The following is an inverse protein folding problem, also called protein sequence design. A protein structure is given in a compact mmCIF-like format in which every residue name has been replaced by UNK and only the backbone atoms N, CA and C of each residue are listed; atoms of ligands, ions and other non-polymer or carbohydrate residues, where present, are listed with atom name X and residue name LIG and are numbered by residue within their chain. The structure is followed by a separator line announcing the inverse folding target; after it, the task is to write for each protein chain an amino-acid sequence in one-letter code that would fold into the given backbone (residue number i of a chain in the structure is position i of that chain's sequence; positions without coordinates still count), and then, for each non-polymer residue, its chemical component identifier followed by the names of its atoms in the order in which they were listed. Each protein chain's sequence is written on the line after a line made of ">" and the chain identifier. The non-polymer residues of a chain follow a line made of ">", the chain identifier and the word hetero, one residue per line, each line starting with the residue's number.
data_IF_026162565976
#
_entry.id   IF_026162565976
#
_cell.length_a   1.000
_cell.length_b   1.000
_cell.length_c   1.000
_cell.angle_alpha   90.00
_cell.angle_beta   90.00
_cell.angle_gamma   90.00
#
_symmetry.space_group_name_H-M   'P 1'
#
loop_
_entity.id
_entity.type
_entity.pdbx_description
1 polymer ?
#
# COMPACT_ATOMS: atom_id res chain seq x y z
N UNK A 1 3.45 -28.94 -7.45
CA UNK A 1 2.35 -27.86 -8.01
C UNK A 1 1.36 -27.49 -6.74
N UNK A 2 0.92 -25.95 -7.11
CA UNK A 2 0.03 -25.87 -5.76
C UNK A 2 -1.31 -26.17 -6.26
N UNK A 3 -2.17 -26.19 -4.97
CA UNK A 3 -3.69 -26.27 -4.87
C UNK A 3 -4.04 -25.38 -4.20
N UNK A 4 -4.69 -24.67 -4.97
CA UNK A 4 -5.54 -23.50 -4.55
C UNK A 4 -6.75 -24.40 -3.37
N UNK A 5 -6.76 -23.78 -2.34
CA UNK A 5 -7.70 -24.08 -0.69
C UNK A 5 -8.24 -23.35 -0.56
N UNK A 6 -8.36 -22.21 -1.19
CA UNK A 6 -9.39 -20.51 -0.30
C UNK A 6 -8.95 -19.74 -1.58
N UNK A 7 -9.90 -19.17 -1.91
CA UNK A 7 -9.79 -17.76 -2.63
C UNK A 7 -11.20 -17.03 -1.98
N UNK A 8 -10.96 -15.77 -1.70
CA UNK A 8 -11.51 -14.27 -0.75
C UNK A 8 -11.25 -13.37 -2.10
N UNK A 9 -12.04 -12.40 -1.72
CA UNK A 9 -11.98 -10.74 -2.40
C UNK A 9 -10.42 -10.33 -1.67
N UNK A 10 -9.99 -10.14 -1.26
CA UNK A 10 -8.59 -9.77 0.10
C UNK A 10 -7.03 -10.98 -0.60
N UNK A 11 -7.82 -11.96 -0.24
CA UNK A 11 -6.61 -12.89 -0.24
C UNK A 11 -6.69 -14.46 -0.96
N UNK A 12 -5.98 -15.22 -1.28
CA UNK A 12 -6.04 -16.69 -1.83
C UNK A 12 -5.20 -17.32 -0.83
N UNK A 13 -5.18 -18.58 -0.73
CA UNK A 13 -4.28 -19.29 0.39
C UNK A 13 -4.43 -20.95 -1.16
N UNK A 14 -3.21 -21.52 -1.23
CA UNK A 14 -2.71 -22.57 -1.94
C UNK A 14 -1.68 -23.40 -0.80
N UNK A 15 -1.43 -24.46 -1.02
CA UNK A 15 -1.07 -25.67 -0.58
C UNK A 15 -0.24 -26.41 -1.49
N UNK A 16 1.29 -26.40 -1.07
CA UNK A 16 1.96 -27.09 -1.99
C UNK A 16 2.95 -28.25 -1.06
N UNK A 17 2.87 -29.71 -1.62
CA UNK A 17 3.57 -30.57 -0.83
C UNK A 17 5.13 -30.49 -1.82
N UNK A 18 5.71 -30.22 -0.36
CA UNK A 18 7.87 -29.93 -0.83
C UNK A 18 8.12 -31.18 0.28
N UNK A 19 8.89 -32.08 -0.30
CA UNK A 19 9.73 -32.93 0.33
C UNK A 19 8.87 -33.89 1.50
N UNK A 20 7.94 -33.93 1.25
CA UNK A 20 6.75 -34.44 2.36
C UNK A 20 5.89 -34.05 3.58
N UNK A 21 6.41 -32.21 3.41
CA UNK A 21 5.75 -31.82 4.40
C UNK A 21 4.00 -30.54 3.37
N UNK A 22 3.91 -30.42 3.61
CA UNK A 22 2.20 -29.13 3.55
C UNK A 22 2.85 -28.05 3.61
N UNK A 23 2.72 -27.24 2.55
CA UNK A 23 3.54 -25.64 2.90
C UNK A 23 2.15 -24.77 2.21
N UNK A 24 1.87 -24.30 3.26
CA UNK A 24 0.65 -23.09 3.06
C UNK A 24 1.08 -21.83 2.60
N UNK A 25 0.58 -21.40 1.57
CA UNK A 25 1.01 -19.99 0.69
C UNK A 25 0.07 -18.99 0.41
N UNK A 26 -0.22 -17.78 1.22
CA UNK A 26 -0.96 -16.50 1.12
C UNK A 26 -0.56 -16.22 -0.08
N UNK A 27 -1.41 -15.56 -0.74
CA UNK A 27 -1.55 -14.31 -1.86
C UNK A 27 -2.30 -13.53 -1.73
N UNK A 28 -1.11 -12.72 -1.33
CA UNK A 28 -2.32 -11.03 -1.56
C UNK A 28 -1.41 -9.88 -2.30
N UNK A 29 -2.85 -8.84 -3.35
CA UNK A 29 -2.26 -7.72 -3.69
C UNK A 29 -0.94 -7.28 -3.76
N UNK A 30 -0.12 -6.94 -4.47
CA UNK A 30 1.10 -6.28 -4.60
C UNK A 30 0.21 -4.45 -4.35
N UNK A 31 1.63 -4.38 -3.29
CA UNK A 31 1.11 -2.97 -2.69
C UNK A 31 2.50 -1.73 -2.85
N UNK A 32 1.84 -0.27 -2.90
CA UNK A 32 2.66 0.51 -3.45
C UNK A 32 2.75 1.26 -1.99
N UNK A 33 3.69 2.09 -1.00
CA UNK A 33 4.15 2.27 -0.35
C UNK A 33 4.80 3.60 -0.63
N UNK A 34 3.86 4.93 -0.20
CA UNK A 34 4.51 6.05 -0.48
C UNK A 34 4.94 7.12 0.35
N UNK A 35 5.79 7.51 0.60
CA UNK A 35 6.67 8.30 1.42
C UNK A 35 6.51 10.01 1.30
N UNK A 36 5.40 10.45 1.11
CA UNK A 36 5.42 12.30 0.79
C UNK A 36 6.13 12.85 1.65
N UNK A 37 6.98 13.46 0.96
CA UNK A 37 8.19 14.38 1.63
C UNK A 37 7.07 16.10 1.40
N UNK A 38 7.06 16.80 2.51
CA UNK A 38 6.71 18.06 2.93
C UNK A 38 7.99 19.16 2.81
N UNK A 39 9.15 18.87 3.24
CA UNK A 39 9.88 19.26 3.50
C UNK A 39 11.23 18.23 3.71
N UNK A 40 12.94 18.75 3.48
CA UNK A 40 13.37 17.91 3.71
C UNK A 40 13.72 17.11 4.65
N UNK A 41 13.05 16.69 5.97
CA UNK A 41 12.85 16.41 7.05
C UNK A 41 11.88 15.76 7.59
N UNK A 42 10.87 16.07 7.07
CA UNK A 42 9.16 16.11 7.15
C UNK A 42 8.61 15.00 6.43
N UNK A 43 7.55 14.16 6.30
CA UNK A 43 6.53 13.78 5.44
C UNK A 43 5.73 13.58 6.31
N UNK A 44 4.26 13.53 5.46
CA UNK A 44 2.55 13.81 5.66
C UNK A 44 2.59 12.32 5.78
N UNK A 45 1.69 11.70 7.10
CA UNK A 45 0.98 10.61 7.47
C UNK A 45 -0.20 10.82 7.81
N UNK A 46 -0.99 9.63 7.24
CA UNK A 46 -2.53 9.41 7.25
C UNK A 46 -2.91 8.64 8.06
N UNK A 47 -3.58 9.48 9.50
CA UNK A 47 -4.30 9.09 10.09
C UNK A 47 -6.06 7.52 9.82
N UNK A 48 -5.63 6.41 9.43
CA UNK A 48 -6.28 5.61 8.95
C UNK A 48 -7.41 4.93 9.87
N UNK A 49 -8.76 5.03 10.24
CA UNK A 49 -9.52 4.19 10.69
C UNK A 49 -9.87 2.95 10.03
N UNK A 50 -9.30 1.52 10.59
CA UNK A 50 -9.71 -0.07 10.86
C UNK A 50 -10.64 -0.42 11.43
N UNK A 51 -11.47 -0.58 11.04
CA UNK A 51 -12.34 -1.29 12.28
C UNK A 51 -12.00 -2.86 12.84
N UNK A 52 -11.32 -3.45 12.23
CA UNK A 52 -10.88 -4.88 12.61
C UNK A 52 -9.54 -4.86 13.43
N UNK A 53 -8.87 -3.55 13.44
CA UNK A 53 -7.90 -3.29 14.68
C UNK A 53 -8.47 -2.50 15.80
N UNK A 54 -7.61 -3.13 16.86
CA UNK A 54 -7.30 -2.44 18.32
C UNK A 54 -6.38 -1.48 18.60
N UNK A 55 -6.13 -0.29 19.30
CA UNK A 55 -7.24 0.42 18.81
C UNK A 55 -7.50 0.79 17.43
N UNK A 56 -8.81 1.27 16.95
CA UNK A 56 -9.47 1.40 15.22
C UNK A 56 -8.61 2.06 14.53
N UNK A 57 -7.68 3.00 15.14
CA UNK A 57 -6.91 3.59 14.15
C UNK A 57 -5.60 3.44 14.07
N UNK A 58 -4.72 3.52 12.75
CA UNK A 58 -3.13 3.18 12.32
C UNK A 58 -2.94 4.49 12.10
N UNK A 59 -2.22 5.03 12.33
CA UNK A 59 -0.80 5.91 11.86
C UNK A 59 -0.02 5.47 10.97
N UNK A 60 -0.31 5.38 9.74
CA UNK A 60 1.00 5.14 8.11
C UNK A 60 1.05 6.22 7.50
N UNK A 61 1.64 5.50 6.58
CA UNK A 61 2.35 6.94 5.19
C UNK A 61 0.95 6.25 4.15
N UNK A 62 1.16 7.01 3.07
CA UNK A 62 0.07 6.54 2.20
C UNK A 62 0.61 5.21 1.51
N UNK A 63 -0.60 4.15 1.15
CA UNK A 63 -0.57 3.45 0.67
C UNK A 63 -1.90 2.85 0.11
N UNK A 64 -1.46 1.72 -0.92
CA UNK A 64 -3.10 1.18 -1.44
C UNK A 64 -2.36 -0.30 -2.19
N UNK A 65 -3.18 -0.61 -3.34
CA UNK A 65 -2.87 -1.92 -4.15
C UNK A 65 -2.04 -1.28 -5.69
N UNK A 66 -1.22 -2.28 -5.90
CA UNK A 66 -1.01 -1.58 -7.00
C UNK A 66 -0.99 -2.19 -8.61
N UNK A 67 -1.74 -1.42 -8.95
CA UNK A 67 -2.49 -1.55 -10.33
C UNK A 67 -1.26 -1.48 -11.36
N UNK A 68 -1.26 -3.20 -12.44
CA UNK A 68 -0.38 -3.59 -13.18
C UNK A 68 -0.46 -2.99 -14.24
N UNK A 69 -1.49 -1.78 -14.59
CA UNK A 69 -2.00 -1.45 -16.25
C UNK A 69 -1.82 -0.22 -15.62
N UNK A 70 -1.10 0.57 -14.54
CA UNK A 70 -0.66 2.05 -14.54
C UNK A 70 1.13 1.81 -14.29
N UNK A 71 1.86 3.01 -14.96
CA UNK A 71 3.47 2.78 -14.31
C UNK A 71 3.74 3.09 -12.68
N UNK A 72 4.61 3.10 -12.06
CA UNK A 72 4.83 3.58 -11.16
C UNK A 72 3.98 4.60 -10.13
N UNK A 73 4.42 6.04 -11.38
CA UNK A 73 4.29 7.02 -11.37
C UNK A 73 2.91 7.32 -11.14
N UNK A 74 2.12 6.96 -12.17
CA UNK A 74 0.49 6.56 -11.75
C UNK A 74 -0.06 5.95 -10.39
N UNK A 75 0.48 5.12 -10.37
CA UNK A 75 -0.13 4.49 -9.13
C UNK A 75 0.36 5.51 -7.53
N UNK A 76 1.53 6.24 -7.44
CA UNK A 76 1.81 6.75 -6.66
C UNK A 76 0.87 8.24 -6.38
N UNK A 77 0.79 8.67 -7.70
CA UNK A 77 0.00 9.48 -7.63
C UNK A 77 -1.65 9.58 -7.39
N UNK A 78 -2.24 8.01 -8.48
CA UNK A 78 -3.02 7.82 -7.79
C UNK A 78 -4.08 7.74 -6.34
N UNK A 79 -2.99 7.05 -5.46
CA UNK A 79 -3.01 6.83 -4.22
C UNK A 79 -2.39 8.21 -2.93
N UNK A 80 -1.85 8.75 -3.76
CA UNK A 80 -1.65 10.47 -3.19
C UNK A 80 -3.07 10.96 -3.34
N UNK A 81 -3.42 11.46 -4.37
CA UNK A 81 -4.28 12.23 -4.62
C UNK A 81 -5.68 11.67 -4.29
N UNK A 82 -5.98 10.44 -3.91
CA UNK A 82 -7.20 9.91 -3.31
C UNK A 82 -6.99 9.81 -1.82
N UNK A 83 -5.83 9.77 -1.04
CA UNK A 83 -5.86 9.54 0.29
C UNK A 83 -5.76 11.08 1.00
N UNK A 84 -4.63 11.78 0.10
CA UNK A 84 -4.19 12.46 0.80
C UNK A 84 -4.59 14.63 0.01
N UNK A 85 -4.85 13.93 -1.05
CA UNK A 85 -5.44 15.47 -2.28
C UNK A 85 -4.43 16.17 -2.87
N UNK A 86 -2.99 15.24 -2.55
CA UNK A 86 -1.94 15.93 -3.17
C UNK A 86 -1.13 14.81 -4.99
N UNK A 87 -0.73 15.59 -5.69
CA UNK A 87 0.42 15.16 -6.78
C UNK A 87 1.47 15.28 -6.35
N UNK A 88 2.51 14.29 -6.72
CA UNK A 88 3.92 14.52 -6.76
C UNK A 88 4.23 14.98 -8.03
N UNK A 89 5.47 15.49 -8.28
CA UNK A 89 5.92 16.07 -9.66
C UNK A 89 7.27 15.39 -9.31
N UNK A 90 7.87 14.92 -8.14
CA UNK A 90 9.27 14.12 -8.59
C UNK A 90 9.00 13.11 -7.69
N UNK A 91 9.13 11.83 -8.41
CA UNK A 91 8.78 10.36 -7.83
C UNK A 91 10.11 9.68 -7.93
N UNK A 92 10.78 9.23 -6.84
CA UNK A 92 11.87 7.78 -6.77
C UNK A 92 11.50 6.92 -6.32
N UNK A 93 11.88 5.53 -7.04
CA UNK A 93 11.72 4.30 -6.51
C UNK A 93 12.91 4.19 -5.83
N UNK A 94 12.45 4.15 -4.24
CA UNK A 94 13.71 4.08 -3.30
C UNK A 94 13.51 2.52 -3.12
N UNK A 95 12.94 1.50 -2.95
CA UNK A 95 12.94 0.10 -2.83
C UNK A 95 12.25 -0.81 -3.53
N UNK A 96 12.00 -2.17 -3.85
CA UNK A 96 11.27 -3.43 -4.34
C UNK A 96 11.50 -4.38 -2.80
N UNK A 97 10.34 -4.58 -2.26
CA UNK A 97 10.59 -5.92 -1.38
C UNK A 97 9.54 -6.84 -1.90
N UNK A 98 10.42 -8.15 -2.52
CA UNK A 98 9.60 -9.65 -2.89
C UNK A 98 9.39 -10.50 -1.42
N UNK A 99 8.39 -10.90 -1.42
CA UNK A 99 8.24 -12.00 -0.37
C UNK A 99 7.89 -13.30 -0.98
N UNK A 100 8.39 -14.60 -0.99
CA UNK A 100 8.08 -15.37 -1.11
C UNK A 100 7.96 -16.27 0.01
N UNK A 101 7.06 -17.50 -0.44
CA UNK A 101 6.85 -18.54 0.71
C UNK A 101 5.66 -18.60 1.58
N UNK A 102 5.36 -18.53 2.70
CA UNK A 102 4.31 -18.05 3.31
C UNK A 102 3.65 -17.37 2.97
N UNK A 103 3.63 -15.99 2.60
CA UNK A 103 3.67 -14.97 2.51
C UNK A 103 3.94 -14.07 1.00
N UNK A 104 3.10 -14.16 -0.04
CA UNK A 104 3.36 -13.84 -1.70
C UNK A 104 2.73 -12.59 -1.66
N UNK A 105 3.38 -11.61 -1.54
CA UNK A 105 3.68 -10.25 -2.52
C UNK A 105 4.48 -9.74 -2.51
N UNK A 106 4.89 -8.19 -3.79
CA UNK A 106 5.59 -7.96 -4.03
C UNK A 106 5.36 -5.91 -2.89
N UNK A 107 5.70 -5.52 -2.83
CA UNK A 107 5.57 -3.95 -2.16
C UNK A 107 6.39 -3.18 -3.12
N UNK A 108 6.20 -2.08 -3.50
CA UNK A 108 6.63 -0.83 -3.74
C UNK A 108 6.79 0.18 -3.34
N UNK A 109 7.93 0.55 -2.81
CA UNK A 109 8.72 1.93 -2.10
C UNK A 109 8.57 3.04 -2.81
N UNK A 110 8.24 3.89 -2.65
CA UNK A 110 8.42 5.44 -3.44
C UNK A 110 8.54 6.75 -2.41
N UNK A 111 9.76 7.60 -3.15
CA UNK A 111 9.29 8.89 -2.28
C UNK A 111 8.69 9.68 -3.07
N UNK A 112 8.19 10.47 -2.61
CA UNK A 112 7.05 11.44 -2.99
C UNK A 112 7.71 12.55 -2.75
N UNK A 113 8.08 14.22 -3.75
CA UNK A 113 8.40 15.05 -3.39
C UNK A 113 7.41 16.26 -4.42
N UNK A 114 7.30 17.28 -3.98
CA UNK A 114 7.33 18.58 -4.66
C UNK A 114 5.58 18.46 -4.89
N UNK A 115 5.01 18.42 -3.83
CA UNK A 115 3.74 17.70 -3.42
C UNK A 115 2.90 18.81 -3.76
N UNK A 116 2.38 18.74 -4.67
CA UNK A 116 0.79 20.26 -5.21
C UNK A 116 -0.32 19.42 -4.82
N UNK A 117 -1.33 20.47 -4.26
CA UNK A 117 -3.27 20.04 -4.87
C UNK A 117 -3.51 19.60 -5.80
N UNK A 118 -3.98 18.07 -5.62
CA UNK A 118 -4.88 17.46 -6.61
C UNK A 118 -5.75 16.29 -6.11
N UNK A 119 -7.00 16.35 -5.75
CA UNK A 119 -7.89 15.58 -5.63
C UNK A 119 -8.75 14.58 -6.59
N UNK A 120 -8.41 13.04 -5.91
CA UNK A 120 -9.28 11.90 -6.56
C UNK A 120 -10.27 11.93 -5.63
N UNK A 121 -11.34 11.13 -6.22
CA UNK A 121 -12.02 10.46 -5.35
C UNK A 121 -11.79 8.85 -4.65
N UNK A 122 -11.86 8.95 -3.67
CA UNK A 122 -11.19 7.78 -3.06
C UNK A 122 -12.14 6.54 -2.83
N UNK A 123 -12.39 5.42 -4.13
CA UNK A 123 -12.87 4.38 -3.64
C UNK A 123 -13.46 3.60 -2.12
N UNK A 124 -12.95 3.78 -1.45
CA UNK A 124 -12.79 3.09 -0.17
C UNK A 124 -13.12 4.09 0.90
N UNK A 125 -13.66 5.41 0.53
CA UNK A 125 -14.11 6.54 1.57
C UNK A 125 -15.02 7.04 2.54
N UNK A 126 -15.76 6.33 2.15
CA UNK A 126 -17.22 6.93 3.13
C UNK A 126 -16.87 6.91 4.87
N UNK A 127 -15.86 5.47 4.87
CA UNK A 127 -16.12 5.61 6.43
C UNK A 127 -14.64 5.47 6.66
N UNK A 128 -13.72 5.94 5.87
CA UNK A 128 -12.21 5.79 6.07
C UNK A 128 -11.72 7.40 6.52
N UNK A 129 -12.26 7.71 7.62
CA UNK A 129 -11.65 9.82 7.84
C UNK A 129 -10.22 9.77 7.73
N UNK A 130 -9.55 9.82 6.22
CA UNK A 130 -7.80 10.53 6.03
C UNK A 130 -7.54 11.72 6.63
N UNK A 131 -7.07 11.96 7.83
CA UNK A 131 -6.74 13.51 7.90
C UNK A 131 -4.94 13.23 7.90
N UNK A 132 -4.62 13.60 6.46
CA UNK A 132 -2.92 14.18 6.83
C UNK A 132 -2.50 15.40 7.80
N UNK A 133 -1.72 14.60 8.69
CA UNK A 133 -0.34 14.88 9.74
C UNK A 133 0.52 15.15 9.14
N UNK A 134 1.35 16.34 9.73
CA UNK A 134 2.88 16.39 9.54
C UNK A 134 3.55 15.44 10.88
N UNK A 135 4.48 14.83 10.64
CA UNK A 135 5.14 14.05 11.44
C UNK A 135 7.06 14.31 11.14
N UNK A 136 7.41 14.38 12.53
CA UNK A 136 9.01 14.71 12.55
C UNK A 136 9.49 12.90 12.42
N UNK A 137 10.96 12.89 11.51
CA UNK A 137 11.39 11.85 11.26
C UNK A 137 13.08 12.39 11.66
#
# INVERSE_FOLDING_TARGET
>A
MEKKVYTGNYVSVAEEKINGHVYEKVYIGDGIIVFPFVSSDRILMVREKRFHENPPYRLKTVTGFYAYDQSLEENVNRELQEEIGKKATSIIQYKVSKRIGTINQTKYFALAYNLVESKLDNPDSEDATTWGQDYLY
#
